data_IF_182648623239
#
_entry.id   IF_182648623239
#
_cell.length_a   1.000
_cell.length_b   1.000
_cell.length_c   1.000
_cell.angle_alpha   90.00
_cell.angle_beta   90.00
_cell.angle_gamma   90.00
#
_symmetry.space_group_name_H-M   'P 1'
#
loop_
_entity.id
_entity.type
_entity.pdbx_description
1 polymer ?
#
# COMPACT_ATOMS: atom_id res chain seq x y z
N UNK A 1 -2.91 -10.98 -29.78
CA UNK A 1 -4.39 -10.18 -28.95
C UNK A 1 -4.00 -9.19 -29.25
N UNK A 2 -4.65 -8.00 -29.60
CA UNK A 2 -4.46 -7.00 -29.84
C UNK A 2 -4.95 -6.29 -28.48
N UNK A 3 -3.91 -5.72 -27.79
CA UNK A 3 -4.18 -4.94 -26.66
C UNK A 3 -5.37 -3.86 -26.90
N UNK A 4 -5.90 -3.29 -26.79
CA UNK A 4 -6.79 -2.07 -27.00
C UNK A 4 -5.75 -1.32 -26.60
N UNK A 5 -6.01 -0.02 -27.28
CA UNK A 5 -5.27 1.07 -26.71
C UNK A 5 -6.25 1.44 -25.58
N UNK A 6 -5.90 1.86 -24.49
CA UNK A 6 -6.29 2.59 -23.25
C UNK A 6 -6.98 4.05 -23.65
N UNK A 7 -8.63 3.39 -22.97
CA UNK A 7 -9.66 4.28 -23.21
C UNK A 7 -9.08 5.98 -22.98
N UNK A 8 -8.90 6.79 -23.53
CA UNK A 8 -8.69 8.53 -23.50
C UNK A 8 -8.98 8.93 -22.04
N UNK A 9 -10.59 8.43 -21.48
CA UNK A 9 -10.99 8.30 -20.25
C UNK A 9 -11.34 7.20 -19.54
N UNK A 10 -10.75 6.95 -18.32
CA UNK A 10 -10.31 6.25 -17.59
C UNK A 10 -11.67 6.90 -16.00
N UNK A 11 -12.57 6.09 -15.63
CA UNK A 11 -13.79 6.48 -14.40
C UNK A 11 -12.44 6.02 -13.47
N UNK A 12 -12.78 6.77 -12.27
CA UNK A 12 -12.45 5.77 -10.90
C UNK A 12 -13.61 6.24 -9.92
N UNK A 13 -14.22 5.20 -10.18
CA UNK A 13 -15.98 5.29 -9.08
C UNK A 13 -16.47 4.21 -8.60
N UNK A 14 -17.20 3.97 -7.92
CA UNK A 14 -17.89 2.99 -7.43
C UNK A 14 -17.78 1.48 -7.65
N UNK A 15 -18.29 1.40 -8.46
CA UNK A 15 -18.55 0.18 -9.68
C UNK A 15 -17.00 -0.23 -10.12
N UNK A 16 -16.16 0.73 -10.15
CA UNK A 16 -14.93 -0.13 -10.23
C UNK A 16 -14.01 -0.36 -8.79
N UNK A 17 -14.66 0.38 -8.04
CA UNK A 17 -13.90 0.11 -6.45
C UNK A 17 -14.75 -1.58 -6.08
N UNK A 18 -15.93 -1.98 -5.93
CA UNK A 18 -17.11 -3.04 -6.33
C UNK A 18 -15.93 -4.20 -6.93
N UNK A 19 -15.90 -4.11 -8.03
CA UNK A 19 -15.37 -4.91 -9.16
C UNK A 19 -14.01 -5.16 -8.79
N UNK A 20 -13.01 -4.42 -8.51
CA UNK A 20 -12.10 -4.94 -7.55
C UNK A 20 -11.89 -5.37 -6.32
N UNK A 21 -12.57 -5.03 -5.43
CA UNK A 21 -12.97 -5.62 -4.15
C UNK A 21 -13.43 -7.28 -4.44
N UNK A 22 -14.35 -7.15 -4.99
CA UNK A 22 -14.78 -8.67 -5.45
C UNK A 22 -13.46 -9.53 -5.69
N UNK A 23 -12.51 -9.16 -6.54
CA UNK A 23 -11.72 -9.39 -7.36
C UNK A 23 -10.40 -9.51 -6.11
N UNK A 24 -10.30 -9.08 -5.07
CA UNK A 24 -9.98 -8.78 -4.63
C UNK A 24 -9.87 -9.95 -3.05
N UNK A 25 -10.89 -10.53 -3.04
CA UNK A 25 -12.01 -10.98 -1.80
C UNK A 25 -11.53 -12.44 -2.30
N UNK A 26 -11.54 -12.83 -3.31
CA UNK A 26 -11.60 -14.00 -3.86
C UNK A 26 -9.82 -14.47 -4.29
N UNK A 27 -8.74 -13.39 -3.78
CA UNK A 27 -7.87 -13.83 -4.20
C UNK A 27 -7.09 -14.17 -2.84
N UNK A 28 -6.01 -15.55 -3.01
CA UNK A 28 -5.19 -15.63 -2.29
C UNK A 28 -4.27 -14.49 -1.34
N UNK A 29 -3.93 -13.49 -1.83
CA UNK A 29 -3.62 -12.37 -1.67
C UNK A 29 -3.92 -11.48 -0.62
N UNK A 30 -5.57 -11.47 -0.44
CA UNK A 30 -6.51 -10.70 -0.33
C UNK A 30 -6.47 -9.51 -0.40
N UNK A 31 -5.41 -9.37 -1.99
CA UNK A 31 -5.60 -7.56 -2.31
C UNK A 31 -6.24 -7.92 -3.98
N UNK A 32 -5.61 -6.98 -4.72
CA UNK A 32 -5.89 -7.05 -6.22
C UNK A 32 -5.47 -5.42 -6.15
N UNK A 33 -4.44 -5.26 -7.79
CA UNK A 33 -4.36 -4.08 -8.38
C UNK A 33 -5.37 -3.62 -9.10
N UNK A 34 -5.76 -2.35 -9.71
CA UNK A 34 -6.35 -1.79 -10.88
C UNK A 34 -5.40 -0.72 -11.56
N UNK A 35 -4.45 -1.08 -12.71
CA UNK A 35 -3.53 -0.05 -12.95
C UNK A 35 -4.18 0.50 -14.10
N UNK A 36 -4.00 2.81 -13.97
CA UNK A 36 -4.21 3.31 -15.06
C UNK A 36 -3.03 3.41 -16.23
N UNK A 37 -2.40 2.72 -15.67
CA UNK A 37 -0.53 3.00 -16.17
C UNK A 37 -0.03 1.41 -16.98
N UNK A 38 0.69 2.16 -18.09
CA UNK A 38 1.50 0.85 -18.74
C UNK A 38 2.71 1.07 -17.79
N UNK A 39 3.25 -0.60 -17.51
CA UNK A 39 4.73 -0.62 -16.69
C UNK A 39 5.77 0.84 -17.03
N UNK A 40 5.85 0.87 -18.81
CA UNK A 40 6.88 1.50 -19.08
C UNK A 40 6.70 3.38 -18.26
N UNK A 41 5.65 3.59 -18.00
CA UNK A 41 4.93 5.21 -17.61
C UNK A 41 5.94 5.51 -16.23
N UNK A 42 6.54 6.71 -16.62
CA UNK A 42 7.39 7.24 -15.67
C UNK A 42 6.39 7.31 -14.70
N UNK A 43 5.69 7.69 -14.05
CA UNK A 43 4.50 7.99 -12.96
C UNK A 43 3.41 6.61 -13.15
N UNK A 44 3.75 5.56 -12.17
CA UNK A 44 2.07 4.26 -11.83
C UNK A 44 1.57 5.10 -11.32
N UNK A 45 0.36 4.76 -11.28
CA UNK A 45 -0.74 5.23 -11.03
C UNK A 45 -1.88 4.14 -10.71
N UNK A 46 -2.17 3.14 -9.76
CA UNK A 46 -3.38 2.29 -9.61
C UNK A 46 -4.06 2.28 -8.25
N UNK A 47 -5.03 1.71 -8.59
CA UNK A 47 -5.55 0.99 -7.24
C UNK A 47 -5.08 0.19 -6.60
N UNK A 48 -4.84 0.11 -5.35
CA UNK A 48 -4.54 -0.92 -4.39
C UNK A 48 -5.85 -1.13 -3.79
N UNK A 49 -6.92 -2.50 -3.65
CA UNK A 49 -7.47 -2.27 -2.87
C UNK A 49 -7.59 -3.74 -2.00
N UNK A 50 -7.64 -3.86 -0.62
CA UNK A 50 -6.74 -4.63 0.06
C UNK A 50 -8.30 -5.10 0.99
N UNK A 51 -8.27 -6.53 1.79
CA UNK A 51 -9.15 -7.08 2.80
C UNK A 51 -8.13 -7.44 3.75
N UNK A 52 -9.08 -6.95 5.01
CA UNK A 52 -8.44 -7.76 6.44
C UNK A 52 -7.77 -8.89 6.10
N UNK A 53 -6.35 -9.17 6.87
CA UNK A 53 -5.67 -9.87 6.28
C UNK A 53 -4.54 -10.29 5.57
N UNK A 54 -4.55 -9.01 4.76
CA UNK A 54 -3.60 -8.74 3.35
C UNK A 54 -1.97 -8.70 3.97
N UNK A 55 -1.22 -9.36 4.17
CA UNK A 55 0.18 -9.30 4.45
C UNK A 55 0.58 -8.68 3.31
N UNK A 56 0.95 -7.38 3.55
CA UNK A 56 2.16 -6.71 2.97
C UNK A 56 4.10 -6.95 3.20
N UNK A 57 4.26 -7.94 3.09
CA UNK A 57 6.05 -8.06 3.35
C UNK A 57 6.80 -6.54 3.71
N UNK A 58 7.32 -6.06 4.26
CA UNK A 58 7.80 -4.96 5.10
C UNK A 58 8.79 -4.72 3.80
N UNK A 59 9.08 -3.32 2.86
CA UNK A 59 9.86 -2.92 1.90
C UNK A 59 9.36 -1.78 2.04
N UNK A 60 11.19 -1.08 1.02
CA UNK A 60 11.37 0.40 0.50
C UNK A 60 11.54 0.26 -0.66
N UNK A 61 10.95 1.10 -1.96
CA UNK A 61 11.70 2.13 -3.23
C UNK A 61 12.60 2.50 -3.28
N UNK A 62 13.74 1.72 -4.16
CA UNK A 62 15.19 2.66 -4.39
C UNK A 62 15.01 3.03 -5.62
N UNK A 63 15.75 3.88 -5.90
CA UNK A 63 15.93 4.29 -7.61
C UNK A 63 17.20 4.56 -8.17
N UNK A 64 17.19 4.03 -9.49
CA UNK A 64 18.68 4.05 -9.63
C UNK A 64 19.28 5.33 -9.18
N UNK A 65 18.50 6.57 -9.83
CA UNK A 65 18.85 8.31 -8.87
C UNK A 65 18.47 8.33 -7.83
N UNK A 66 19.01 8.16 -7.11
CA UNK A 66 18.23 8.37 -5.16
C UNK A 66 18.04 9.96 -5.57
N UNK A 67 16.85 10.58 -4.75
CA UNK A 67 16.25 11.35 -4.52
C UNK A 67 15.04 11.74 -5.73
N UNK A 68 14.78 10.83 -6.42
CA UNK A 68 13.77 11.31 -7.57
C UNK A 68 12.56 10.33 -7.18
N UNK A 69 12.63 9.24 -5.89
CA UNK A 69 11.84 8.23 -5.74
C UNK A 69 10.43 8.98 -4.78
N UNK A 70 9.40 8.62 -5.20
CA UNK A 70 8.38 9.61 -3.87
C UNK A 70 6.84 7.86 -3.97
N UNK A 71 6.32 7.74 -2.97
CA UNK A 71 5.31 7.23 -2.81
C UNK A 71 3.98 7.41 -2.09
N UNK A 72 2.83 8.10 -2.72
CA UNK A 72 1.89 8.72 -2.43
C UNK A 72 0.72 7.86 -2.01
N UNK A 73 0.14 7.95 -0.67
CA UNK A 73 -1.17 7.29 -1.00
C UNK A 73 -2.49 8.02 -0.58
N UNK A 74 -3.53 7.55 -0.78
CA UNK A 74 -4.37 8.41 -1.02
C UNK A 74 -5.84 7.44 -0.58
N UNK A 75 -6.32 7.49 0.47
CA UNK A 75 -7.83 6.37 0.86
C UNK A 75 -8.63 6.89 0.10
N UNK A 76 -8.63 6.40 -0.73
CA UNK A 76 -10.90 6.55 -0.91
C UNK A 76 -11.79 5.74 -0.96
N UNK A 77 -11.77 4.82 0.10
CA UNK A 77 -12.72 4.57 0.53
C UNK A 77 -12.20 3.25 1.76
N UNK A 78 -13.00 3.35 2.88
CA UNK A 78 -12.38 2.51 4.12
C UNK A 78 -11.39 3.36 4.74
N UNK A 79 -10.65 2.40 5.33
CA UNK A 79 -9.10 2.36 5.84
C UNK A 79 -8.40 1.50 6.11
N UNK A 80 -6.57 2.34 5.70
CA UNK A 80 -5.75 1.36 6.06
C UNK A 80 -4.60 2.02 7.15
N UNK A 81 -3.98 1.23 7.82
CA UNK A 81 -2.76 1.06 8.84
C UNK A 81 -1.46 1.40 7.85
N UNK A 82 -0.60 2.33 8.01
CA UNK A 82 0.57 2.42 7.78
C UNK A 82 1.56 1.81 9.00
N UNK A 83 2.74 1.48 9.02
CA UNK A 83 3.79 1.26 9.64
C UNK A 83 4.99 1.79 8.79
N UNK A 84 5.53 2.28 9.86
CA UNK A 84 7.40 2.71 9.16
C UNK A 84 8.19 2.02 9.99
N UNK A 85 9.16 1.50 9.35
CA UNK A 85 9.85 0.38 10.47
C UNK A 85 11.18 0.92 9.99
N UNK A 86 12.26 0.59 11.40
CA UNK A 86 13.60 0.76 11.19
C UNK A 86 14.39 -0.21 10.18
N UNK A 87 15.26 -0.45 9.99
CA UNK A 87 15.97 -1.49 9.46
C UNK A 87 16.05 -2.74 10.44
N UNK A 88 16.04 -2.74 11.40
CA UNK A 88 16.10 -3.66 12.56
C UNK A 88 14.51 -4.38 12.29
N UNK A 89 13.80 -3.90 11.66
CA UNK A 89 11.96 -4.51 12.08
C UNK A 89 11.27 -3.60 13.14
N UNK A 90 11.61 -3.05 13.30
CA UNK A 90 11.01 -2.39 14.36
C UNK A 90 10.19 -1.20 14.30
N UNK A 91 8.41 -1.07 14.79
CA UNK A 91 7.95 -0.02 14.24
C UNK A 91 8.30 0.98 15.18
N UNK A 92 8.15 2.10 14.01
CA UNK A 92 9.00 3.27 14.59
C UNK A 92 7.92 4.29 14.45
N UNK A 93 6.42 4.31 13.74
CA UNK A 93 5.71 5.10 13.50
C UNK A 93 4.60 4.07 13.11
N UNK A 94 3.33 4.66 13.05
CA UNK A 94 2.29 4.09 12.85
C UNK A 94 1.37 5.28 12.22
N UNK A 95 0.28 4.80 11.17
CA UNK A 95 -0.58 6.03 10.69
C UNK A 95 -1.74 5.14 9.95
N UNK A 96 -3.09 5.45 10.69
CA UNK A 96 -4.40 5.53 10.49
C UNK A 96 -4.73 6.12 9.08
N UNK A 97 -5.04 5.86 8.14
CA UNK A 97 -5.29 6.79 6.90
C UNK A 97 -6.68 6.21 6.33
N UNK A 98 -7.57 7.62 5.99
CA UNK A 98 -9.02 6.76 6.17
C UNK A 98 -9.73 7.84 5.28
N UNK A 99 -10.77 7.35 4.50
CA UNK A 99 -11.45 8.22 3.37
C UNK A 99 -12.18 8.98 4.10
N UNK A 100 -12.89 8.77 5.41
CA UNK A 100 -13.62 9.57 6.65
C UNK A 100 -12.56 10.64 7.43
N UNK A 101 -11.65 10.37 6.76
CA UNK A 101 -10.19 11.44 7.42
C UNK A 101 -9.88 11.75 9.08
N UNK A 102 -9.31 12.30 10.08
CA UNK A 102 -8.99 13.52 9.25
C UNK A 102 -7.69 12.91 7.88
N UNK A 103 -7.06 12.14 8.74
CA UNK A 103 -5.61 11.70 7.88
C UNK A 103 -6.58 11.23 6.30
N UNK A 104 -6.11 11.66 5.21
CA UNK A 104 -6.76 11.13 4.14
C UNK A 104 -5.41 10.48 2.76
N UNK A 105 -4.18 10.64 3.56
CA UNK A 105 -3.27 10.14 2.58
C UNK A 105 -2.20 10.28 3.01
N UNK A 106 -0.87 10.11 2.12
CA UNK A 106 0.55 10.76 3.00
C UNK A 106 1.29 10.25 1.56
N UNK A 107 2.41 11.51 2.00
CA UNK A 107 3.46 11.06 1.28
C UNK A 107 5.03 10.43 1.63
N UNK A 108 5.35 9.60 1.46
CA UNK A 108 6.56 9.01 1.70
C UNK A 108 7.53 9.03 0.49
N UNK A 109 8.91 9.47 1.30
CA UNK A 109 10.42 9.58 0.65
C UNK A 109 10.79 8.52 0.40
N UNK A 110 11.85 8.73 -0.36
CA UNK A 110 12.77 7.33 -1.15
C UNK A 110 12.74 6.22 0.05
N UNK A 111 13.32 5.11 0.34
CA UNK A 111 13.98 4.68 1.30
C UNK A 111 12.82 4.39 2.24
N UNK A 112 12.16 4.37 2.47
CA UNK A 112 11.49 5.05 3.64
C UNK A 112 10.84 3.20 3.59
N UNK A 113 11.15 2.30 4.48
CA UNK A 113 10.65 1.41 5.09
C UNK A 113 9.07 1.36 5.69
N UNK A 114 8.28 0.15 5.16
CA UNK A 114 6.96 0.32 5.48
C UNK A 114 6.21 -1.09 5.47
N UNK A 115 4.76 -0.74 5.66
CA UNK A 115 4.11 -1.84 5.29
C UNK A 115 2.40 -1.32 5.77
N UNK A 116 1.75 -2.09 4.86
CA UNK A 116 0.31 -1.79 5.20
C UNK A 116 -0.43 -2.84 5.59
N UNK A 117 -1.70 -2.33 7.00
CA UNK A 117 -2.68 -3.20 6.80
C UNK A 117 -4.01 -2.61 6.51
N UNK A 118 -5.05 -3.23 5.88
CA UNK A 118 -6.51 -3.19 5.72
C UNK A 118 -7.23 -3.12 7.43
N UNK A 119 -7.64 -1.64 7.69
CA UNK A 119 -8.33 -1.86 8.97
C UNK A 119 -10.22 -1.46 8.46
N UNK A 120 -10.37 -1.37 7.52
CA UNK A 120 -11.79 -1.93 6.94
C UNK A 120 -11.99 -3.05 5.47
N UNK A 121 -13.05 -4.31 5.88
CA UNK A 121 -13.27 -4.50 4.41
C UNK A 121 -13.43 -3.65 3.29
N UNK A 122 -12.86 -4.10 2.08
CA UNK A 122 -13.17 -3.29 0.84
C UNK A 122 -12.53 -2.03 0.91
N UNK A 123 -11.17 -1.72 1.57
CA UNK A 123 -10.07 -0.84 1.42
C UNK A 123 -9.67 -0.36 0.04
N UNK A 124 -10.18 0.49 -0.27
CA UNK A 124 -9.41 1.34 -2.15
C UNK A 124 -8.78 2.71 -1.70
N UNK A 125 -6.89 2.34 -1.92
CA UNK A 125 -6.25 3.11 -1.94
C UNK A 125 -5.54 2.89 -3.35
N UNK A 126 -5.88 4.51 -3.74
CA UNK A 126 -4.84 5.57 -4.89
C UNK A 126 -3.36 5.45 -3.85
N UNK A 127 -2.66 4.83 -4.99
CA UNK A 127 -0.98 4.20 -5.24
C UNK A 127 -0.45 5.67 -6.26
N UNK A 128 0.46 5.96 -6.15
CA UNK A 128 1.20 6.58 -7.01
C UNK A 128 2.05 6.86 -6.82
N UNK A 129 3.33 6.52 -7.75
CA UNK A 129 4.83 6.56 -7.05
C UNK A 129 5.71 6.48 -8.64
N UNK A 130 6.78 6.66 -8.68
CA UNK A 130 7.88 7.00 -9.73
C UNK A 130 7.51 5.38 -10.05
N UNK A 131 7.64 5.54 -11.80
CA UNK A 131 8.51 4.69 -12.47
C UNK A 131 9.57 5.12 -13.30
N UNK A 132 9.67 4.12 -14.22
CA UNK A 132 9.11 2.75 -14.92
C UNK A 132 9.03 1.45 -13.73
N UNK A 133 8.26 0.46 -14.24
CA UNK A 133 8.10 -0.42 -13.06
C UNK A 133 9.16 -1.71 -13.60
N UNK A 134 10.16 -1.60 -12.87
CA UNK A 134 11.05 -2.65 -12.94
C UNK A 134 10.69 -3.70 -11.74
N UNK A 135 10.02 -5.16 -12.11
CA UNK A 135 10.14 -6.23 -11.52
C UNK A 135 11.33 -6.48 -10.42
N UNK A 136 12.17 -6.97 -10.94
CA UNK A 136 13.52 -7.00 -10.10
C UNK A 136 13.63 -6.11 -9.24
N UNK A 137 13.34 -4.66 -9.21
CA UNK A 137 14.06 -3.49 -8.58
C UNK A 137 12.86 -3.16 -7.64
N UNK A 138 11.61 -3.19 -8.06
CA UNK A 138 10.46 -1.85 -7.48
C UNK A 138 10.76 -2.54 -6.05
N UNK A 139 10.80 -3.61 -5.25
CA UNK A 139 10.87 -3.52 -3.65
C UNK A 139 12.05 -4.11 -3.46
N UNK A 140 12.86 -3.18 -2.33
CA UNK A 140 13.54 -3.64 -1.41
C UNK A 140 13.14 -4.44 -0.16
N UNK A 141 12.95 -5.90 0.05
CA UNK A 141 12.22 -6.24 1.06
C UNK A 141 13.15 -5.99 2.36
N UNK A 142 12.93 -5.79 3.43
CA UNK A 142 13.23 -6.17 4.42
C UNK A 142 13.56 -7.33 5.21
N UNK A 143 14.98 -7.87 5.21
CA UNK A 143 15.24 -9.29 5.90
C UNK A 143 14.14 -9.94 7.01
N UNK A 144 14.08 -10.89 7.50
CA UNK A 144 14.01 -11.57 8.73
C UNK A 144 12.33 -11.52 8.80
N UNK A 145 11.64 -10.88 7.80
CA UNK A 145 10.17 -11.12 7.81
C UNK A 145 9.28 -12.19 7.11
N UNK A 146 8.54 -12.89 7.60
CA UNK A 146 7.98 -13.80 7.11
C UNK A 146 7.33 -14.21 5.08
N UNK A 147 7.32 -14.65 4.95
CA UNK A 147 7.30 -14.78 2.85
C UNK A 147 5.74 -15.19 3.02
N UNK A 148 4.78 -14.43 2.17
CA UNK A 148 3.75 -13.97 1.89
C UNK A 148 2.75 -15.54 1.50
N UNK A 149 2.14 -15.84 2.21
CA UNK A 149 1.16 -16.95 1.93
C UNK A 149 1.42 -17.97 3.52
N UNK A 150 2.44 -17.69 4.01
CA UNK A 150 2.49 -18.65 5.17
C UNK A 150 2.17 -18.16 6.54
N UNK A 151 1.20 -18.88 7.43
CA UNK A 151 1.35 -19.14 8.53
C UNK A 151 1.42 -17.93 9.47
N UNK A 152 2.78 -17.72 9.69
CA UNK A 152 3.80 -16.55 10.28
C UNK A 152 3.47 -15.40 9.36
N UNK A 153 2.95 -14.88 8.16
CA UNK A 153 2.94 -13.81 7.78
C UNK A 153 1.42 -13.30 8.43
N UNK A 154 0.30 -14.45 8.25
CA UNK A 154 -1.18 -14.13 8.53
C UNK A 154 -1.44 -13.96 10.31
N UNK A 155 -0.30 -14.39 11.01
CA UNK A 155 -0.15 -14.28 12.44
C UNK A 155 0.72 -12.66 12.59
N UNK A 156 1.51 -12.59 11.67
CA UNK A 156 2.82 -11.09 11.78
C UNK A 156 1.80 -10.03 11.05
N UNK A 157 0.50 -10.00 10.05
CA UNK A 157 -0.55 -8.73 10.01
C UNK A 157 -1.46 -9.09 10.78
N UNK A 158 -1.85 -10.08 11.56
CA UNK A 158 -2.96 -9.79 12.50
C UNK A 158 -2.20 -9.22 13.90
N UNK A 159 -1.24 -9.35 14.57
CA UNK A 159 -0.08 -8.47 15.26
C UNK A 159 0.14 -6.87 14.74
N UNK A 160 0.25 -6.37 13.46
CA UNK A 160 0.30 -5.16 13.07
C UNK A 160 -1.26 -4.30 13.09
N UNK A 161 -2.07 -5.56 12.77
CA UNK A 161 -3.38 -4.72 12.28
C UNK A 161 -4.19 -4.54 14.04
N UNK A 162 -3.76 -5.36 15.24
CA UNK A 162 -4.46 -5.07 16.13
C UNK A 162 -3.22 -3.85 17.33
N UNK A 163 -2.60 -3.10 16.49
CA UNK A 163 -2.01 -2.09 16.83
C UNK A 163 -2.64 -0.87 16.61
N UNK A 164 -3.83 -0.83 15.74
CA UNK A 164 -5.06 0.11 15.33
C UNK A 164 -6.23 -0.23 15.98
N UNK A 165 -6.15 0.84 17.53
CA UNK A 165 -7.68 0.63 18.27
C UNK A 165 -8.79 1.09 17.72
N UNK A 166 -10.31 0.63 18.17
CA UNK A 166 -11.13 1.79 17.58
C UNK A 166 -10.35 3.51 18.69
N UNK A 167 -10.28 4.26 18.04
CA UNK A 167 -10.31 5.57 18.28
C UNK A 167 -8.40 6.01 18.33
N UNK A 168 -8.01 5.42 17.62
CA UNK A 168 -6.46 5.94 17.00
C UNK A 168 -6.47 6.46 15.99
N UNK A 169 -7.81 7.70 16.37
CA UNK A 169 -7.38 8.78 15.06
C UNK A 169 -6.60 9.53 15.44
N UNK A 170 -5.84 9.55 16.62
CA UNK A 170 -4.27 10.88 16.99
C UNK A 170 -3.13 10.11 17.36
N UNK A 171 -2.79 9.15 16.82
CA UNK A 171 -0.63 8.58 16.98
C UNK A 171 0.30 10.20 16.23
N UNK A 172 0.35 10.74 17.75
CA UNK A 172 1.40 11.45 17.38
C UNK A 172 2.71 11.12 17.02
N UNK A 173 3.57 11.80 16.32
CA UNK A 173 4.62 11.28 15.37
C UNK A 173 5.86 11.21 16.60
N UNK A 174 6.29 9.98 16.96
CA UNK A 174 7.28 9.63 17.48
C UNK A 174 8.61 10.13 16.54
N UNK A 175 9.37 11.19 17.05
CA UNK A 175 10.62 11.79 16.16
C UNK A 175 9.99 12.33 15.25
N UNK A 176 11.01 13.20 14.91
CA UNK A 176 11.17 13.20 12.88
C UNK A 176 11.86 12.39 12.50
N UNK A 177 11.76 11.99 11.35
CA UNK A 177 12.73 10.65 10.73
C UNK A 177 13.90 11.56 10.20
N UNK A 178 15.22 10.98 10.52
CA UNK A 178 16.23 11.70 10.19
C UNK A 178 16.74 12.01 9.00
#
# INVERSE_FOLDING_TARGET
MDSAAPSPLQRIDQDLFDAVAAAAAGSPRRRRNHNFHAPSDRVQRFLNVLQPGTYVRPHRHRRAQPGDGFECFLVLQGAVGLLLLDAKGRVLQRERISAAGPLRGIELAEGVIHTLVALSPDAVMMEIKQGPYEPAADKDFLPGFPLEGSEAAAAQEAAWRALFGPGDDHLSPAHPLP
#
